data_IF_921824414763
#
_entry.id   IF_921824414763
#
_cell.length_a   1.000
_cell.length_b   1.000
_cell.length_c   1.000
_cell.angle_alpha   90.00
_cell.angle_beta   90.00
_cell.angle_gamma   90.00
#
_symmetry.space_group_name_H-M   'P 1'
#
loop_
_entity.id
_entity.type
_entity.pdbx_description
1 polymer ?
#
# COMPACT_ATOMS: atom_id res chain seq x y z
N UNK A 1 20.26 -5.03 -3.85
CA UNK A 1 18.38 -5.22 -3.77
C UNK A 1 17.78 -5.30 -2.13
N UNK A 2 17.27 -4.43 -2.16
CA UNK A 2 16.99 -5.16 -0.42
C UNK A 2 15.68 -6.04 -0.46
N UNK A 3 15.89 -7.35 0.30
CA UNK A 3 14.86 -8.33 0.13
C UNK A 3 13.38 -8.31 0.35
N UNK A 4 12.88 -9.05 -0.34
CA UNK A 4 11.45 -9.35 -0.24
C UNK A 4 11.08 -10.01 0.79
N UNK A 5 9.77 -9.71 1.81
CA UNK A 5 9.41 -10.50 3.03
C UNK A 5 9.22 -11.62 2.49
N UNK A 6 9.04 -12.25 3.51
CA UNK A 6 9.01 -13.90 3.59
C UNK A 6 7.24 -14.18 3.50
N UNK A 7 6.80 -14.79 2.11
CA UNK A 7 5.12 -14.75 2.21
C UNK A 7 4.49 -16.14 2.07
N UNK A 8 5.27 -17.30 2.53
CA UNK A 8 5.11 -18.84 2.59
C UNK A 8 4.03 -19.43 3.21
N UNK A 9 3.41 -18.23 4.47
CA UNK A 9 2.33 -18.94 5.07
C UNK A 9 1.14 -18.66 4.51
N UNK A 10 1.04 -17.77 3.30
CA UNK A 10 -0.14 -16.71 2.69
C UNK A 10 -0.92 -17.97 1.95
N UNK A 11 -2.16 -18.56 2.46
CA UNK A 11 -2.87 -19.11 1.63
C UNK A 11 -3.65 -18.25 0.28
N UNK A 12 -2.71 -18.42 -1.40
CA UNK A 12 -3.31 -17.95 -2.23
C UNK A 12 -4.60 -18.30 -3.03
N UNK A 13 -5.29 -19.11 -1.97
CA UNK A 13 -7.01 -19.64 -2.47
C UNK A 13 -7.34 -18.19 -2.79
N UNK A 14 -7.34 -17.42 -1.71
CA UNK A 14 -8.26 -16.35 -1.28
C UNK A 14 -7.30 -15.10 -1.47
N UNK A 15 -6.06 -15.08 -1.07
CA UNK A 15 -5.35 -13.71 -1.15
C UNK A 15 -4.32 -13.58 -2.29
N UNK A 16 -3.99 -12.29 -2.78
CA UNK A 16 -3.40 -11.43 -3.99
C UNK A 16 -1.82 -12.57 -3.91
N UNK A 17 -1.42 -13.71 -4.61
CA UNK A 17 0.24 -13.39 -4.90
C UNK A 17 0.63 -12.39 -5.31
N UNK A 18 2.02 -12.24 -4.24
CA UNK A 18 2.92 -11.21 -5.19
C UNK A 18 3.67 -11.55 -6.66
N UNK A 19 3.25 -10.40 -7.27
CA UNK A 19 3.63 -10.34 -8.68
C UNK A 19 4.29 -8.92 -9.02
N UNK A 20 4.62 -9.18 -10.17
CA UNK A 20 5.49 -7.80 -10.65
C UNK A 20 4.99 -6.68 -10.50
N UNK A 21 3.92 -6.53 -10.46
CA UNK A 21 2.86 -4.95 -10.00
C UNK A 21 3.57 -4.90 -8.47
N UNK A 22 4.03 -5.67 -7.48
CA UNK A 22 4.29 -5.59 -5.73
C UNK A 22 5.25 -5.48 -6.02
N UNK A 23 6.41 -6.20 -6.90
CA UNK A 23 7.80 -6.04 -7.03
C UNK A 23 8.48 -5.00 -7.81
N UNK A 24 6.90 -4.08 -8.40
CA UNK A 24 7.66 -2.73 -8.89
C UNK A 24 7.20 -1.69 -8.28
N UNK A 25 6.64 -1.96 -7.09
CA UNK A 25 6.29 -1.05 -5.97
C UNK A 25 7.47 -1.15 -4.93
N UNK A 26 7.76 -2.62 -4.60
CA UNK A 26 9.24 -2.73 -4.05
C UNK A 26 10.23 -1.87 -4.44
N UNK A 27 10.44 -1.92 -5.46
CA UNK A 27 11.86 -1.74 -6.64
C UNK A 27 11.67 0.26 -6.72
N UNK A 28 10.10 0.76 -6.74
CA UNK A 28 9.82 2.10 -6.85
C UNK A 28 10.33 2.44 -5.54
N UNK A 29 9.91 1.80 -4.35
CA UNK A 29 10.00 2.83 -3.22
C UNK A 29 11.40 2.42 -2.78
N UNK A 30 12.21 1.62 -3.11
CA UNK A 30 13.60 1.09 -2.82
C UNK A 30 14.62 1.83 -3.72
N UNK A 31 14.08 2.59 -4.81
CA UNK A 31 14.98 3.43 -5.38
C UNK A 31 15.66 4.30 -4.82
N UNK A 32 16.95 4.92 -5.47
CA UNK A 32 17.81 5.95 -4.55
C UNK A 32 17.05 7.30 -4.62
N UNK A 33 15.99 7.52 -5.64
CA UNK A 33 15.48 8.93 -5.88
C UNK A 33 14.68 8.86 -4.78
N UNK A 34 13.86 7.90 -4.65
CA UNK A 34 12.26 7.47 -3.95
C UNK A 34 12.68 7.63 -2.50
N UNK A 35 13.24 6.93 -1.96
CA UNK A 35 14.03 6.43 -0.76
C UNK A 35 14.71 7.97 -0.05
N UNK A 36 15.13 8.72 -1.44
CA UNK A 36 15.81 10.41 -0.65
C UNK A 36 14.67 11.22 -1.10
N UNK A 37 13.96 11.31 -1.07
CA UNK A 37 12.04 11.88 -1.10
C UNK A 37 11.89 11.30 -0.23
N UNK A 38 11.85 10.90 -0.02
CA UNK A 38 11.09 10.25 1.48
C UNK A 38 11.85 10.44 2.36
N UNK A 39 12.69 10.47 2.79
CA UNK A 39 13.72 11.04 3.43
C UNK A 39 14.05 12.00 4.05
N UNK A 40 13.76 13.45 2.80
CA UNK A 40 13.89 14.47 3.03
C UNK A 40 12.08 14.97 3.20
N UNK A 41 11.37 14.73 3.21
CA UNK A 41 9.80 15.04 3.44
C UNK A 41 9.67 14.36 4.29
N UNK A 42 10.25 13.14 5.21
CA UNK A 42 9.62 13.04 6.73
C UNK A 42 10.78 13.26 7.56
N UNK A 43 11.70 13.64 7.43
CA UNK A 43 13.08 13.82 7.80
C UNK A 43 13.39 15.70 8.90
N UNK A 44 12.77 16.32 7.00
CA UNK A 44 13.59 17.83 7.23
C UNK A 44 12.00 18.61 7.90
N UNK A 45 12.30 19.58 9.01
CA UNK A 45 11.74 20.29 9.12
C UNK A 45 11.95 21.99 9.37
N UNK A 46 11.73 22.68 8.37
CA UNK A 46 12.00 23.91 7.93
C UNK A 46 11.98 24.64 9.02
N UNK A 47 10.96 25.17 9.64
CA UNK A 47 10.03 25.92 10.74
C UNK A 47 11.45 25.61 12.18
N UNK A 48 11.72 23.95 12.21
CA UNK A 48 12.78 24.12 13.10
C UNK A 48 13.58 22.70 13.02
N UNK A 49 14.71 23.18 12.59
CA UNK A 49 15.29 22.05 12.16
C UNK A 49 16.13 21.39 13.12
N UNK A 50 16.11 21.81 14.78
CA UNK A 50 16.72 21.15 15.47
C UNK A 50 15.26 20.32 16.51
N UNK A 51 14.42 20.46 15.76
CA UNK A 51 13.27 19.23 16.52
C UNK A 51 13.14 17.81 15.57
N UNK A 52 12.87 16.91 16.22
CA UNK A 52 12.00 15.43 15.53
C UNK A 52 10.73 15.90 14.93
N UNK A 53 10.90 15.26 13.28
CA UNK A 53 9.54 15.23 13.26
C UNK A 53 8.68 13.81 13.74
N UNK A 54 7.22 14.36 14.03
CA UNK A 54 6.75 13.11 14.00
C UNK A 54 6.58 11.86 13.29
N UNK A 55 6.60 10.85 13.60
CA UNK A 55 6.83 9.41 13.04
C UNK A 55 5.78 9.11 12.20
N UNK A 56 5.82 8.84 11.04
CA UNK A 56 5.01 8.60 9.94
C UNK A 56 3.86 7.42 10.02
N UNK A 57 2.62 8.11 9.74
CA UNK A 57 1.59 6.68 9.77
C UNK A 57 1.64 6.47 8.50
N UNK A 58 2.22 4.83 7.94
CA UNK A 58 2.06 4.65 6.47
C UNK A 58 1.10 3.57 6.71
N UNK A 59 -0.13 3.85 5.77
CA UNK A 59 -0.96 2.69 5.14
C UNK A 59 -1.25 2.12 4.43
N UNK A 60 -1.50 0.98 4.22
CA UNK A 60 -1.63 0.19 2.72
C UNK A 60 -2.92 -0.22 3.04
N UNK A 61 -3.22 0.00 1.41
CA UNK A 61 -4.51 -0.06 1.42
C UNK A 61 -4.93 -1.28 0.37
N UNK A 62 -5.86 -2.48 0.53
CA UNK A 62 -5.98 -3.51 0.00
C UNK A 62 -4.44 -4.78 0.16
N UNK A 63 -4.10 -4.27 1.34
CA UNK A 63 -2.55 -5.09 1.59
C UNK A 63 -2.28 -6.60 0.92
N UNK A 64 -3.29 -7.26 0.65
CA UNK A 64 -3.36 -8.79 0.46
C UNK A 64 -2.45 -9.36 1.09
N UNK A 65 -1.25 -10.02 0.48
CA UNK A 65 0.12 -11.17 1.27
C UNK A 65 0.55 -10.17 2.14
N UNK A 66 0.53 -8.72 2.25
CA UNK A 66 1.28 -7.76 3.19
C UNK A 66 3.01 -7.64 2.75
N UNK A 67 2.79 -7.81 1.30
CA UNK A 67 4.69 -8.27 1.06
C UNK A 67 4.83 -6.26 0.89
N UNK A 68 4.08 -5.34 0.02
CA UNK A 68 4.74 -3.72 0.23
C UNK A 68 4.49 -3.41 1.88
N UNK A 69 3.43 -3.62 1.80
CA UNK A 69 3.75 -2.76 3.88
C UNK A 69 4.75 -3.56 4.61
N UNK A 70 5.25 -5.05 4.73
CA UNK A 70 6.58 -5.97 5.54
C UNK A 70 7.49 -5.36 4.89
N UNK A 71 7.65 -4.78 3.83
CA UNK A 71 9.24 -4.36 3.02
C UNK A 71 9.06 -2.98 3.31
N UNK A 72 8.20 -2.10 3.28
CA UNK A 72 8.71 -1.07 3.62
C UNK A 72 9.02 -0.74 5.11
N UNK A 73 7.92 -1.73 6.30
CA UNK A 73 8.16 -1.19 7.46
C UNK A 73 9.27 -2.08 7.95
N UNK A 74 10.03 -3.45 6.89
CA UNK A 74 11.95 -4.17 7.53
C UNK A 74 12.48 -3.30 7.03
N UNK A 75 12.33 -2.45 5.98
CA UNK A 75 13.20 -1.65 5.46
C UNK A 75 13.49 -0.16 5.57
N UNK A 76 12.58 0.23 6.65
CA UNK A 76 11.90 1.63 6.62
C UNK A 76 13.43 3.04 7.11
N UNK A 77 14.44 2.59 7.65
CA UNK A 77 16.00 3.33 7.61
C UNK A 77 16.50 3.71 6.69
N UNK A 78 16.23 2.66 5.48
CA UNK A 78 16.78 2.87 3.65
C UNK A 78 15.64 3.56 2.77
N UNK A 79 14.49 3.31 3.18
CA UNK A 79 13.58 4.13 2.75
C UNK A 79 13.14 5.61 3.26
N UNK A 80 12.36 6.12 4.22
CA UNK A 80 12.75 6.88 5.09
C UNK A 80 13.88 7.46 5.76
N UNK A 81 15.03 7.08 5.27
CA UNK A 81 15.52 7.22 6.79
C UNK A 81 15.70 7.28 8.29
N UNK A 82 14.66 7.03 8.37
CA UNK A 82 14.17 6.35 9.79
C UNK A 82 13.19 4.99 10.36
N UNK A 83 13.64 4.97 11.68
CA UNK A 83 13.14 3.22 11.78
C UNK A 83 11.93 3.22 12.60
N UNK A 84 11.44 4.76 13.34
CA UNK A 84 10.14 5.06 13.74
C UNK A 84 9.15 5.09 13.05
N UNK A 85 8.87 4.56 11.92
CA UNK A 85 7.57 4.77 11.14
C UNK A 85 6.36 3.96 11.95
N UNK A 86 4.95 3.48 11.46
CA UNK A 86 4.15 3.09 12.28
C UNK A 86 3.16 2.94 11.19
N UNK A 87 4.09 1.14 10.54
CA UNK A 87 2.82 1.09 9.90
C UNK A 87 1.66 0.22 9.92
N UNK A 88 0.56 0.29 9.54
CA UNK A 88 -1.33 0.28 9.16
C UNK A 88 -1.28 -0.47 7.90
N UNK A 89 -2.17 -1.89 8.05
CA UNK A 89 -3.03 -2.50 6.79
C UNK A 89 -4.40 -2.12 7.40
N UNK A 90 -4.64 -1.99 5.95
CA UNK A 90 -6.41 -1.82 5.49
C UNK A 90 -6.65 -3.33 4.58
N UNK A 91 -7.12 -4.10 4.49
CA UNK A 91 -7.78 -4.71 3.39
C UNK A 91 -9.56 -5.05 3.85
N UNK A 92 -10.12 -5.63 2.58
CA UNK A 92 -11.82 -5.81 2.89
C UNK A 92 -11.39 -7.25 3.32
N UNK A 93 -10.59 -7.80 2.71
CA UNK A 93 -10.41 -9.65 3.49
C UNK A 93 -9.90 -9.59 4.84
N UNK A 94 -10.66 -10.56 5.29
CA UNK A 94 -9.93 -10.75 7.14
C UNK A 94 -8.74 -11.82 6.75
N UNK A 95 -8.73 -12.99 6.09
CA UNK A 95 -7.23 -13.74 5.42
C UNK A 95 -6.19 -12.86 5.22
N UNK A 96 -6.27 -11.42 4.40
CA UNK A 96 -5.42 -10.44 4.11
C UNK A 96 -4.83 -10.32 4.93
N UNK A 97 -5.76 -9.93 5.97
CA UNK A 97 -5.53 -9.10 7.30
C UNK A 97 -4.39 -9.66 8.14
N UNK A 98 -4.86 -10.65 8.33
CA UNK A 98 -4.31 -11.92 9.06
C UNK A 98 -2.68 -11.85 8.44
N UNK A 99 -2.56 -12.49 7.40
CA UNK A 99 -1.43 -12.42 6.27
C UNK A 99 -0.69 -11.93 6.78
N UNK A 100 -1.18 -10.14 6.45
CA UNK A 100 -0.41 -8.99 6.43
C UNK A 100 0.33 -8.74 7.82
N UNK A 101 -0.68 -9.29 9.02
CA UNK A 101 0.56 -9.13 10.15
C UNK A 101 1.62 -9.54 10.72
N UNK A 102 1.36 -11.08 10.42
CA UNK A 102 2.33 -12.04 10.13
C UNK A 102 3.73 -11.50 9.14
N UNK A 103 3.34 -11.68 7.60
CA UNK A 103 4.42 -10.73 7.29
C UNK A 103 4.92 -9.93 7.65
N UNK A 104 4.66 -8.77 8.26
CA UNK A 104 5.06 -7.54 8.32
C UNK A 104 5.63 -7.34 9.51
N UNK A 105 5.18 -8.55 10.74
CA UNK A 105 5.68 -8.89 11.99
C UNK A 105 7.31 -9.41 11.99
N UNK A 106 7.27 -10.85 11.04
CA UNK A 106 8.46 -11.50 10.83
C UNK A 106 9.38 -10.37 9.93
N UNK A 107 9.24 -9.55 9.03
CA UNK A 107 10.11 -9.04 8.21
C UNK A 107 10.69 -7.61 9.28
N UNK A 108 9.69 -7.12 9.92
CA UNK A 108 10.33 -6.48 11.24
C UNK A 108 11.41 -6.81 11.46
N UNK A 109 11.19 -8.40 12.44
CA UNK A 109 11.71 -8.78 13.49
C UNK A 109 13.44 -9.58 12.76
N UNK A 110 13.35 -9.55 11.51
CA UNK A 110 14.25 -10.41 10.77
C UNK A 110 15.34 -9.51 10.03
N UNK A 111 14.97 -8.30 9.99
CA UNK A 111 15.60 -6.69 9.58
C UNK A 111 16.09 -6.01 10.78
N UNK A 112 15.06 -5.72 11.76
CA UNK A 112 15.40 -4.97 12.54
C UNK A 112 15.88 -5.66 13.72
N UNK A 113 17.04 -6.40 13.71
CA UNK A 113 17.81 -6.50 14.89
C UNK A 113 18.16 -6.01 16.30
N UNK A 114 18.46 -6.06 17.48
CA UNK A 114 18.48 -5.98 18.77
C UNK A 114 20.33 -5.46 18.48
N UNK A 115 21.18 -6.00 17.73
CA UNK A 115 22.28 -6.18 17.24
C UNK A 115 23.49 -5.27 16.33
N UNK A 116 22.81 -4.30 16.20
CA UNK A 116 23.26 -3.13 15.26
C UNK A 116 23.41 -1.84 16.26
N UNK A 117 24.66 -1.89 17.35
CA UNK A 117 25.59 -0.73 18.01
C UNK A 117 24.58 -0.01 18.59
N UNK A 118 24.50 0.32 19.64
CA UNK A 118 23.87 0.78 20.74
C UNK A 118 23.86 2.41 21.06
N UNK A 119 24.61 2.33 19.77
CA UNK A 119 24.76 4.45 19.96
C UNK A 119 24.07 5.28 19.38
N UNK A 120 23.01 4.57 18.58
CA UNK A 120 22.06 5.40 17.86
C UNK A 120 20.81 4.95 17.85
N UNK A 121 19.75 5.75 18.52
CA UNK A 121 18.55 6.22 19.17
C UNK A 121 17.59 4.21 18.33
N UNK A 122 17.36 3.58 20.03
CA UNK A 122 17.02 2.37 19.65
C UNK A 122 15.64 1.90 19.03
N UNK A 123 15.36 3.25 18.24
CA UNK A 123 13.52 3.13 18.03
C UNK A 123 13.17 2.59 17.13
N UNK A 124 12.32 1.50 16.63
CA UNK A 124 11.60 0.29 15.74
C UNK A 124 10.86 1.01 15.13
N UNK A 125 10.73 0.29 13.86
CA UNK A 125 9.33 -0.15 13.44
C UNK A 125 8.11 -0.45 14.80
N UNK A 126 7.27 0.07 14.97
CA UNK A 126 6.21 -0.42 15.05
C UNK A 126 4.94 -0.53 14.46
N UNK A 127 4.71 -2.00 14.30
CA UNK A 127 3.44 -2.76 13.34
C UNK A 127 2.33 -2.02 13.88
N UNK A 128 1.67 -1.55 13.60
CA UNK A 128 0.03 -1.43 14.38
C UNK A 128 -1.16 -2.11 14.75
N UNK A 129 -1.33 -2.36 13.24
CA UNK A 129 -2.53 -3.54 12.97
C UNK A 129 -2.92 -3.73 11.43
N UNK A 130 -3.73 -4.74 11.10
CA UNK A 130 -4.55 -4.61 9.75
C UNK A 130 -5.75 -4.39 10.42
N UNK A 131 -6.53 -3.84 9.68
CA UNK A 131 -8.40 -3.52 9.81
C UNK A 131 -8.76 -4.03 8.54
N UNK A 132 -9.99 -4.81 9.17
CA UNK A 132 -10.80 -4.97 8.14
C UNK A 132 -11.56 -3.62 7.87
N UNK A 133 -11.00 -3.50 6.50
CA UNK A 133 -12.18 -2.21 6.51
C UNK A 133 -12.61 -1.99 4.89
N UNK A 134 -12.96 -0.59 3.93
CA UNK A 134 -13.47 -0.85 2.81
C UNK A 134 -12.28 0.57 2.91
N UNK A 135 -11.26 0.92 1.66
CA UNK A 135 -10.32 1.75 1.57
C UNK A 135 -10.05 2.64 2.81
N UNK A 136 -10.33 3.72 2.74
CA UNK A 136 -9.98 5.07 4.37
C UNK A 136 -11.52 4.63 4.80
N UNK A 137 -12.28 4.36 4.54
CA UNK A 137 -13.50 4.17 5.53
C UNK A 137 -13.00 4.31 7.31
N UNK A 138 -12.47 3.66 7.49
CA UNK A 138 -12.22 3.19 9.21
C UNK A 138 -11.25 4.40 9.36
N UNK A 139 -10.20 5.26 8.40
CA UNK A 139 -9.15 6.00 8.93
C UNK A 139 -9.57 7.06 9.17
N UNK A 140 -8.78 7.94 10.44
CA UNK A 140 -9.05 9.48 10.73
C UNK A 140 -8.81 10.14 9.64
N UNK A 141 -10.08 11.57 8.88
CA UNK A 141 -9.19 12.20 7.92
C UNK A 141 -8.31 13.15 8.11
N UNK A 142 -7.23 13.60 7.24
CA UNK A 142 -5.80 14.15 7.80
C UNK A 142 -4.74 13.45 8.43
N UNK A 143 -5.13 12.02 8.58
CA UNK A 143 -4.16 11.67 9.43
C UNK A 143 -2.69 10.31 8.42
N UNK A 144 -2.91 10.37 7.35
CA UNK A 144 -2.27 9.18 6.83
C UNK A 144 -1.05 9.98 6.11
N UNK A 145 0.18 9.83 6.57
CA UNK A 145 1.60 10.36 6.48
C UNK A 145 2.23 9.94 4.61
N UNK A 146 2.02 8.29 4.28
CA UNK A 146 2.09 7.47 3.44
C UNK A 146 0.98 6.74 3.14
N UNK A 147 0.58 6.88 1.73
CA UNK A 147 -0.53 5.89 1.63
C UNK A 147 0.18 5.05 0.74
N UNK A 148 -0.38 3.79 0.54
CA UNK A 148 0.25 2.85 -0.51
C UNK A 148 -0.69 2.11 -0.93
N UNK A 149 -0.64 1.79 -2.64
CA UNK A 149 -2.36 1.46 -2.64
C UNK A 149 -1.97 0.99 -4.18
N UNK A 150 -1.60 -0.42 -4.46
CA UNK A 150 -1.55 -1.74 -5.49
C UNK A 150 -3.48 -2.14 -5.88
N UNK A 151 -3.89 -1.10 -6.43
CA UNK A 151 -5.61 -1.49 -6.58
C UNK A 151 -5.98 -2.55 -7.57
N UNK A 152 -7.23 -3.18 -7.11
CA UNK A 152 -7.55 -3.93 -8.32
C UNK A 152 -7.92 -3.55 -9.83
N UNK A 153 -6.91 -3.31 -10.52
CA UNK A 153 -7.02 -2.47 -11.78
C UNK A 153 -7.27 -3.28 -12.79
N UNK A 154 -7.57 -4.58 -12.79
CA UNK A 154 -7.95 -5.33 -14.12
C UNK A 154 -9.37 -5.02 -14.23
N UNK A 155 -9.49 -4.61 -16.24
CA UNK A 155 -10.88 -4.31 -16.23
C UNK A 155 -12.20 -5.81 -15.96
N UNK A 156 -13.16 -5.41 -15.40
CA UNK A 156 -13.88 -5.99 -15.22
C UNK A 156 -15.23 -5.98 -15.63
N UNK A 157 -16.08 -7.05 -16.56
CA UNK A 157 -17.71 -6.16 -16.72
C UNK A 157 -18.62 -6.10 -15.38
N UNK A 158 -18.51 -6.18 -13.97
CA UNK A 158 -18.57 -5.77 -12.84
C UNK A 158 -17.82 -5.79 -12.32
N UNK A 159 -18.06 -4.95 -11.05
CA UNK A 159 -17.00 -4.55 -9.79
C UNK A 159 -17.93 -5.64 -8.22
N UNK A 160 -16.94 -6.72 -7.85
CA UNK A 160 -16.83 -7.40 -6.96
C UNK A 160 -17.83 -6.88 -5.38
N UNK A 161 -18.93 -7.08 -5.24
CA UNK A 161 -19.54 -6.40 -3.94
C UNK A 161 -18.32 -6.60 -3.12
N UNK A 162 -18.36 -5.68 -1.83
CA UNK A 162 -17.61 -5.74 -0.99
C UNK A 162 -18.41 -7.38 0.45
N UNK A 163 -17.35 -8.03 1.09
CA UNK A 163 -17.70 -9.44 2.10
C UNK A 163 -18.80 -8.65 3.08
N UNK A 164 -19.73 -9.01 3.42
CA UNK A 164 -20.56 -9.42 4.63
C UNK A 164 -19.59 -10.03 5.87
N UNK A 165 -19.68 -8.99 6.95
CA UNK A 165 -19.02 -10.18 8.01
C UNK A 165 -19.24 -11.65 8.06
N UNK A 166 -20.74 -11.96 8.02
CA UNK A 166 -21.25 -13.32 7.92
C UNK A 166 -20.35 -13.82 6.84
N UNK A 167 -19.81 -13.77 5.71
CA UNK A 167 -19.30 -14.55 5.01
C UNK A 167 -17.48 -14.24 5.20
N UNK A 168 -16.78 -13.56 5.85
CA UNK A 168 -15.61 -13.47 6.48
C UNK A 168 -15.50 -14.68 7.80
N UNK A 169 -16.04 -14.95 8.41
CA UNK A 169 -16.16 -16.18 9.75
C UNK A 169 -17.07 -17.09 8.96
N UNK A 170 -17.02 -17.50 8.11
CA UNK A 170 -17.13 -18.53 7.51
C UNK A 170 -15.98 -20.62 7.84
N UNK A 171 -16.61 -20.94 8.76
CA UNK A 171 -16.00 -22.18 9.19
C UNK A 171 -15.72 -22.89 8.07
N UNK A 172 -14.23 -23.23 7.63
CA UNK A 172 -14.02 -24.01 6.71
C UNK A 172 -14.40 -25.64 6.51
N UNK A 173 -14.34 -25.72 8.33
CA UNK A 173 -14.87 -27.40 8.44
C UNK A 173 -16.22 -27.55 8.46
N UNK A 174 -17.03 -27.42 7.34
CA UNK A 174 -17.99 -28.14 6.98
C UNK A 174 -18.80 -27.52 5.73
N UNK A 175 -17.96 -26.94 4.82
CA UNK A 175 -18.96 -26.05 3.44
C UNK A 175 -18.64 -27.45 2.80
N UNK A 176 -19.36 -27.42 1.46
CA UNK A 176 -19.03 -28.23 0.65
C UNK A 176 -18.20 -28.06 -0.26
N UNK A 177 -18.23 -29.27 -1.08
CA UNK A 177 -16.49 -28.23 -2.09
C UNK A 177 -17.05 -27.27 -3.25
N UNK A 178 -18.35 -27.05 -3.32
CA UNK A 178 -18.59 -26.07 -4.61
C UNK A 178 -19.11 -24.97 -3.74
N UNK A 179 -18.95 -24.83 -2.35
CA UNK A 179 -19.55 -23.67 -1.60
C UNK A 179 -18.50 -23.30 -1.99
N UNK A 180 -17.11 -24.04 -1.46
CA UNK A 180 -15.72 -23.46 -0.78
C UNK A 180 -14.86 -23.05 -2.23
N UNK A 181 -15.61 -23.57 -3.75
CA UNK A 181 -15.15 -23.02 -4.90
C UNK A 181 -15.49 -21.60 -4.99
N UNK A 182 -17.07 -21.64 -4.61
CA UNK A 182 -17.65 -20.41 -5.22
C UNK A 182 -16.74 -19.47 -4.61
N UNK A 183 -16.67 -19.20 -2.88
CA UNK A 183 -16.40 -18.76 -1.79
C UNK A 183 -14.99 -18.09 -2.03
N UNK A 184 -13.70 -19.16 -2.74
CA UNK A 184 -12.70 -18.44 -2.66
C UNK A 184 -12.32 -17.72 -4.08
N UNK A 185 -13.32 -18.43 -5.60
CA UNK A 185 -13.49 -17.53 -6.28
C UNK A 185 -13.91 -16.00 -6.34
N UNK A 186 -14.24 -15.99 -5.62
CA UNK A 186 -15.21 -14.52 -4.95
C UNK A 186 -14.27 -13.91 -4.20
N UNK A 187 -13.55 -14.20 -3.42
CA UNK A 187 -12.20 -13.73 -2.57
C UNK A 187 -11.23 -13.58 -3.77
N UNK A 188 -10.69 -14.22 -4.44
CA UNK A 188 -9.99 -14.27 -5.28
C UNK A 188 -10.26 -12.78 -6.53
N UNK A 189 -11.78 -12.90 -6.85
CA UNK A 189 -12.29 -11.81 -7.82
C UNK A 189 -11.55 -10.46 -7.51
N UNK A 190 -11.82 -10.13 -6.10
CA UNK A 190 -11.77 -8.88 -5.25
C UNK A 190 -10.14 -8.53 -5.39
N UNK A 191 -9.46 -9.36 -5.87
CA UNK A 191 -7.77 -8.88 -5.93
C UNK A 191 -7.43 -8.26 -7.17
N UNK A 192 -8.32 -8.39 -8.05
CA UNK A 192 -8.12 -8.09 -9.25
C UNK A 192 -9.31 -7.52 -10.05
N UNK A 193 -10.32 -7.44 -9.42
CA UNK A 193 -11.47 -7.10 -10.95
C UNK A 193 -11.71 -5.44 -10.44
N UNK A 194 -11.40 -4.79 -10.96
CA UNK A 194 -11.23 -3.18 -11.02
C UNK A 194 -12.58 -2.40 -11.86
N UNK A 195 -13.52 -3.62 -12.20
CA UNK A 195 -14.92 -2.93 -13.19
C UNK A 195 -14.51 -2.23 -13.63
N UNK A 196 -15.87 -1.18 -14.55
CA UNK A 196 -15.13 -0.13 -15.55
C UNK A 196 -13.99 0.35 -15.90
N UNK A 197 -13.07 0.40 -17.01
CA UNK A 197 -11.36 0.37 -17.13
C UNK A 197 -11.01 0.34 -16.03
N UNK A 198 -11.09 -0.91 -15.29
CA UNK A 198 -10.14 -1.18 -13.99
C UNK A 198 -9.98 0.15 -12.92
N UNK A 199 -11.28 0.90 -13.15
CA UNK A 199 -10.99 2.31 -12.51
C UNK A 199 -11.64 2.10 -10.77
N UNK A 200 -12.82 1.27 -10.83
CA UNK A 200 -14.11 2.05 -10.23
C UNK A 200 -13.44 2.20 -8.97
N UNK A 201 -12.73 1.21 -8.26
CA UNK A 201 -12.38 0.62 -6.72
C UNK A 201 -11.06 2.27 -6.78
N UNK A 202 -9.92 2.65 -7.93
CA UNK A 202 -9.06 3.37 -7.82
C UNK A 202 -9.94 4.89 -7.48
N UNK A 203 -10.76 5.21 -8.29
CA UNK A 203 -11.75 6.50 -8.65
C UNK A 203 -11.89 6.85 -7.31
N UNK A 204 -12.37 5.84 -6.46
CA UNK A 204 -13.20 6.15 -5.18
C UNK A 204 -11.90 6.52 -4.05
N UNK A 205 -10.76 5.65 -4.20
CA UNK A 205 -9.57 6.14 -3.46
C UNK A 205 -9.35 7.73 -4.40
N UNK A 206 -9.01 7.96 -5.42
CA UNK A 206 -8.67 9.01 -5.68
C UNK A 206 -9.53 10.11 -5.66
N UNK A 207 -11.02 10.17 -5.04
CA UNK A 207 -11.70 11.12 -4.64
C UNK A 207 -11.51 11.41 -3.23
N UNK A 208 -10.92 10.03 -1.97
CA UNK A 208 -10.95 10.16 -1.02
C UNK A 208 -9.06 10.46 -0.35
N UNK A 209 -8.21 10.98 -1.18
CA UNK A 209 -6.89 11.25 -1.04
C UNK A 209 -6.71 12.37 -0.65
N UNK A 210 -7.74 13.45 -0.98
CA UNK A 210 -7.63 15.20 -0.47
C UNK A 210 -8.14 15.15 1.10
N UNK A 211 -9.16 14.11 1.52
CA UNK A 211 -9.26 13.75 3.01
C UNK A 211 -8.32 13.52 3.87
N UNK A 212 -7.88 12.50 3.02
CA UNK A 212 -7.20 11.30 4.12
C UNK A 212 -5.76 11.42 4.19
N UNK A 213 -5.35 12.35 3.87
CA UNK A 213 -3.40 12.55 3.38
C UNK A 213 -3.61 13.32 4.42
N UNK A 214 -2.19 13.14 5.24
CA UNK A 214 -2.12 14.37 6.44
C UNK A 214 -2.05 15.83 5.77
N UNK A 215 -2.18 16.99 6.04
CA UNK A 215 -1.82 18.31 5.54
C UNK A 215 -0.36 18.26 5.31
N UNK A 216 0.01 19.04 4.25
CA UNK A 216 1.51 19.37 4.17
C UNK A 216 2.18 18.34 4.22
N UNK A 217 2.54 17.50 4.71
CA UNK A 217 3.29 16.23 4.16
C UNK A 217 2.95 15.08 3.72
N UNK A 218 1.92 14.55 3.61
CA UNK A 218 1.12 13.27 3.55
C UNK A 218 1.35 13.04 2.08
N UNK A 219 1.52 11.67 1.37
CA UNK A 219 1.76 11.41 0.10
C UNK A 219 1.11 9.98 0.07
N UNK A 220 0.49 9.73 -1.57
CA UNK A 220 -0.01 8.54 -1.82
C UNK A 220 0.81 7.91 -2.95
N UNK A 221 1.00 6.76 -3.14
CA UNK A 221 1.69 6.21 -4.23
C UNK A 221 0.70 5.31 -4.75
N UNK A 222 0.24 4.88 -5.87
CA UNK A 222 -0.83 4.70 -6.90
C UNK A 222 -0.51 3.90 -7.65
N UNK A 223 -0.65 2.42 -8.20
CA UNK A 223 -0.51 1.20 -9.08
C UNK A 223 -1.10 2.07 -10.40
N UNK A 224 -0.97 1.90 -11.40
CA UNK A 224 -1.60 1.74 -12.65
C UNK A 224 -1.37 0.93 -13.71
N UNK A 225 -1.94 0.38 -14.67
CA UNK A 225 -1.26 -0.14 -15.54
C UNK A 225 -2.16 0.90 -17.29
N UNK A 226 -1.69 0.58 -18.12
CA UNK A 226 -1.87 1.31 -19.22
C UNK A 226 -3.13 1.69 -19.66
N UNK A 227 -4.10 0.25 -19.41
CA UNK A 227 -5.71 0.76 -19.51
C UNK A 227 -6.14 1.84 -18.63
N UNK A 228 -5.77 1.96 -17.26
CA UNK A 228 -6.34 3.32 -16.80
C UNK A 228 -6.12 4.23 -17.00
N UNK A 229 -4.94 4.92 -17.77
CA UNK A 229 -4.54 5.77 -18.87
C UNK A 229 -4.39 6.68 -17.62
N UNK A 230 -3.12 6.65 -16.45
CA UNK A 230 -2.37 7.17 -16.01
C UNK A 230 -1.54 8.37 -16.06
N UNK A 231 -1.92 9.16 -17.40
CA UNK A 231 -1.44 10.54 -17.84
C UNK A 231 -2.51 11.01 -17.78
N UNK A 232 -3.73 10.71 -18.10
CA UNK A 232 -5.09 11.47 -17.67
C UNK A 232 -5.53 11.46 -16.22
N UNK A 233 -5.32 10.57 -15.71
CA UNK A 233 -5.62 10.50 -14.49
C UNK A 233 -4.51 11.27 -13.18
N UNK A 234 -3.45 11.66 -13.66
CA UNK A 234 -2.15 12.76 -13.46
C UNK A 234 -2.61 14.21 -13.51
N UNK A 235 -3.19 14.25 -14.98
CA UNK A 235 -3.96 15.71 -14.84
C UNK A 235 -5.10 15.83 -14.06
N UNK A 236 -6.09 15.06 -14.12
CA UNK A 236 -6.66 15.35 -13.50
C UNK A 236 -6.59 15.34 -11.64
N UNK A 237 -6.27 14.88 -11.72
CA UNK A 237 -5.51 15.09 -9.92
C UNK A 237 -4.73 16.35 -10.16
N UNK A 238 -3.75 16.99 -10.68
CA UNK A 238 -3.39 18.25 -10.85
C UNK A 238 -4.19 18.86 -11.15
N UNK A 239 -5.55 19.00 -11.26
CA UNK A 239 -6.88 20.01 -11.37
C UNK A 239 -7.69 19.92 -9.79
N UNK A 240 -7.27 19.10 -8.57
CA UNK A 240 -7.73 19.34 -7.77
C UNK A 240 -7.95 20.23 -6.73
N UNK A 241 -6.84 21.28 -7.27
CA UNK A 241 -6.61 22.71 -6.56
C UNK A 241 -5.62 22.76 -6.75
N UNK A 242 -5.10 24.16 -6.35
CA UNK A 242 -3.63 24.59 -6.28
C UNK A 242 -2.52 23.83 -5.25
N UNK A 243 -1.35 23.38 -5.78
CA UNK A 243 -0.47 22.55 -5.08
C UNK A 243 -0.48 21.14 -5.21
N UNK A 244 -1.73 20.33 -5.60
CA UNK A 244 -1.64 19.27 -6.38
C UNK A 244 -0.27 18.64 -6.81
N UNK A 245 0.23 18.31 -6.73
CA UNK A 245 1.09 17.04 -7.71
C UNK A 245 0.94 15.90 -8.15
N UNK A 246 1.58 15.01 -9.21
CA UNK A 246 0.95 13.64 -9.74
C UNK A 246 2.22 13.27 -10.82
N UNK A 247 2.98 12.42 -9.94
CA UNK A 247 4.32 12.27 -11.08
C UNK A 247 4.78 10.87 -11.21
N UNK A 248 5.03 10.25 -12.06
CA UNK A 248 5.35 8.84 -12.57
C UNK A 248 6.95 8.37 -11.56
N UNK A 249 6.78 7.83 -10.87
CA UNK A 249 8.44 7.66 -9.57
C UNK A 249 8.76 6.21 -10.21
N UNK A 250 7.60 5.15 -10.62
CA UNK A 250 8.36 3.65 -11.06
C UNK A 250 7.43 3.52 -12.46
N UNK A 251 8.39 2.65 -12.99
CA UNK A 251 7.90 1.80 -14.36
C UNK A 251 7.99 0.47 -14.73
N UNK A 252 7.54 -0.26 -15.08
CA UNK A 252 8.14 -1.84 -15.71
C UNK A 252 9.11 -1.75 -16.95
N UNK A 253 9.13 -0.79 -17.30
CA UNK A 253 10.20 -0.68 -18.68
C UNK A 253 9.13 -0.61 -19.64
N UNK A 254 9.63 -1.08 -21.06
CA UNK A 254 8.95 -1.03 -22.42
C UNK A 254 9.15 -2.66 -22.66
N UNK A 255 9.62 -3.71 -21.91
CA UNK A 255 9.60 -4.91 -22.72
C UNK A 255 8.29 -6.06 -21.86
N UNK A 256 7.03 -5.15 -21.87
CA UNK A 256 5.72 -5.81 -21.41
C UNK A 256 4.79 -5.28 -22.22
N UNK A 257 4.15 -6.47 -22.84
CA UNK A 257 3.35 -5.57 -23.96
C UNK A 257 2.16 -4.76 -23.30
N UNK A 258 0.99 -5.55 -23.62
CA UNK A 258 -0.16 -4.82 -22.85
C UNK A 258 -0.49 -4.22 -21.10
N UNK A 259 0.95 -4.81 -20.29
CA UNK A 259 1.00 -4.27 -18.95
C UNK A 259 2.10 -3.25 -18.82
N UNK A 260 2.10 -2.04 -19.34
CA UNK A 260 2.97 -1.20 -18.96
C UNK A 260 2.17 -0.97 -17.24
N UNK A 261 2.85 -1.00 -16.21
CA UNK A 261 2.70 -0.98 -14.97
C UNK A 261 3.38 0.46 -14.58
N UNK A 262 2.82 1.28 -14.15
CA UNK A 262 3.50 2.60 -13.53
C UNK A 262 2.60 2.94 -11.60
N UNK A 263 3.48 3.31 -10.85
CA UNK A 263 3.77 4.00 -10.08
C UNK A 263 3.46 5.13 -9.98
N UNK A 264 2.33 6.07 -9.10
CA UNK A 264 2.15 7.22 -9.34
C UNK A 264 2.14 7.96 -8.13
N UNK A 265 3.10 8.90 -7.82
CA UNK A 265 3.20 9.54 -6.44
C UNK A 265 2.58 10.92 -6.57
N UNK A 266 1.65 11.04 -5.47
CA UNK A 266 0.24 11.94 -5.35
C UNK A 266 0.83 12.72 -4.15
N UNK A 267 0.85 14.19 -4.17
CA UNK A 267 0.82 14.79 -3.04
C UNK A 267 0.60 15.99 -2.88
N UNK A 268 0.26 16.99 -2.09
CA UNK A 268 0.23 18.55 -1.99
C UNK A 268 1.45 19.35 -1.75
N UNK A 269 1.90 20.24 -2.41
CA UNK A 269 3.35 21.09 -2.25
C UNK A 269 2.54 21.80 -1.20
N UNK A 270 3.69 22.09 -0.16
CA UNK A 270 3.22 22.80 0.75
C UNK A 270 3.87 24.53 0.32
N UNK A 271 3.10 25.57 0.48
CA UNK A 271 3.82 26.88 0.40
C UNK A 271 4.64 27.35 1.18
#
# INVERSE_FOLDING_TARGET
MLPTPCTSHVSFDTIYEPSEDSYLFLDTLASPSESAWLTQRFNANPSSPDQPTASPLVVELGTGSGVVLGFVAANSQVIFGRRDILPLGVDVNRNACIATRETATKAIKERQTDNESAETNNQKTVYLSSVMADLGSSLRPGSVDVLLFNPPYVPSEELPRLPSVTEQDVDELGISRSAKFERDSYFLSLTYAGGRDGMETTDRLLDEIPGLLAPGRGVAYVLFCAQNRPQEVKERIRAWGDGWQAETVGNSGQQAGWEKLVIVRIWKETE
#
